data_IF_813419249557
#
_entry.id   IF_813419249557
#
_cell.length_a   1.000
_cell.length_b   1.000
_cell.length_c   1.000
_cell.angle_alpha   90.00
_cell.angle_beta   90.00
_cell.angle_gamma   90.00
#
_symmetry.space_group_name_H-M   'P 1'
#
loop_
_entity.id
_entity.type
_entity.pdbx_description
1 polymer ?
#
# COMPACT_ATOMS: atom_id res chain seq x y z
N UNK A 1 1.01 -15.87 21.13
CA UNK A 1 0.64 -14.67 20.76
C UNK A 1 1.60 -14.00 21.10
N UNK A 2 2.29 -13.53 20.54
CA UNK A 2 3.73 -12.32 20.49
C UNK A 2 3.32 -11.23 20.70
N UNK A 3 2.48 -10.59 21.77
CA UNK A 3 1.72 -9.05 21.71
C UNK A 3 2.69 -8.28 21.49
N UNK A 4 2.58 -7.59 20.51
CA UNK A 4 3.78 -6.19 19.84
C UNK A 4 3.74 -4.91 20.77
N UNK A 5 4.97 -5.00 20.97
CA UNK A 5 5.28 -4.44 22.58
C UNK A 5 5.09 -2.83 21.55
N UNK A 6 4.29 -2.05 22.38
CA UNK A 6 4.51 -0.67 21.99
C UNK A 6 3.44 -0.37 21.40
N UNK A 7 2.28 -0.15 21.44
CA UNK A 7 1.18 0.53 20.44
C UNK A 7 1.07 2.43 21.17
N UNK A 8 2.39 2.84 21.73
CA UNK A 8 2.98 3.83 22.37
C UNK A 8 3.13 5.51 20.79
N UNK A 9 3.75 4.53 19.71
CA UNK A 9 3.90 4.85 18.23
C UNK A 9 3.70 4.36 17.40
N UNK A 10 3.30 4.41 15.97
CA UNK A 10 2.97 3.35 15.39
C UNK A 10 4.00 2.53 14.45
N UNK A 11 3.83 1.18 14.10
CA UNK A 11 4.79 0.20 13.70
C UNK A 11 5.82 0.75 12.85
N UNK A 12 6.86 0.15 13.58
CA UNK A 12 8.37 0.63 13.29
C UNK A 12 9.15 -0.33 12.79
N UNK A 13 8.76 -1.56 11.74
CA UNK A 13 9.48 -2.27 11.09
C UNK A 13 8.97 -2.04 9.75
N UNK A 14 10.03 -1.67 8.37
CA UNK A 14 9.68 -1.04 7.40
C UNK A 14 8.64 -1.92 6.76
N UNK A 15 7.71 -1.53 5.84
CA UNK A 15 6.87 -2.51 4.68
C UNK A 15 6.88 -2.02 3.61
N UNK A 16 7.63 -3.26 2.50
CA UNK A 16 7.21 -3.13 1.09
C UNK A 16 6.34 -3.79 0.65
N UNK A 17 5.03 -3.11 0.48
CA UNK A 17 4.02 -3.52 -0.74
C UNK A 17 4.17 -3.55 -2.20
N UNK A 18 4.58 -4.77 -3.04
CA UNK A 18 4.19 -4.95 -4.22
C UNK A 18 2.68 -5.26 -4.80
N UNK A 19 2.39 -4.35 -5.55
CA UNK A 19 1.12 -4.62 -6.23
C UNK A 19 1.15 -4.11 -7.66
N UNK A 20 0.17 -4.71 -7.89
CA UNK A 20 -0.49 -4.62 -9.63
C UNK A 20 -2.01 -4.02 -9.50
N UNK A 21 -2.73 -5.01 -10.32
CA UNK A 21 -3.62 -4.89 -11.01
C UNK A 21 -5.11 -5.34 -10.32
N UNK A 22 -4.88 -4.92 -8.76
CA UNK A 22 -5.81 -6.04 -8.07
C UNK A 22 -6.48 -5.18 -7.23
N UNK A 23 -7.04 -4.16 -7.54
CA UNK A 23 -7.57 -2.98 -6.43
C UNK A 23 -8.29 -3.30 -4.71
N UNK A 24 -9.25 -4.73 -5.49
CA UNK A 24 -9.60 -4.95 -3.99
C UNK A 24 -8.73 -6.06 -3.28
N UNK A 25 -7.64 -6.44 -3.44
CA UNK A 25 -6.79 -7.52 -2.87
C UNK A 25 -5.97 -6.47 -2.04
N UNK A 26 -5.69 -5.44 -2.43
CA UNK A 26 -5.02 -4.43 -2.11
C UNK A 26 -5.53 -3.47 -1.17
N UNK A 27 -7.22 -3.45 -1.11
CA UNK A 27 -7.71 -2.51 0.15
C UNK A 27 -7.73 -3.47 0.77
N UNK A 28 -8.05 -4.86 1.08
CA UNK A 28 -7.90 -5.35 1.98
C UNK A 28 -6.67 -5.90 2.62
N UNK A 29 -5.50 -5.36 2.18
CA UNK A 29 -4.11 -5.48 2.28
C UNK A 29 -4.30 -3.89 3.35
N UNK A 30 -4.64 -3.20 2.55
CA UNK A 30 -4.90 -1.86 3.78
C UNK A 30 -5.46 -1.79 4.88
N UNK A 31 -6.57 -2.70 4.78
CA UNK A 31 -7.34 -2.78 6.22
C UNK A 31 -6.59 -3.31 7.38
N UNK A 32 -5.91 -4.25 6.59
CA UNK A 32 -4.74 -4.86 7.65
C UNK A 32 -3.54 -3.46 8.17
N UNK A 33 -3.02 -2.77 6.83
CA UNK A 33 -2.28 -1.40 7.82
C UNK A 33 -2.49 -0.39 8.76
N UNK A 34 -3.70 -0.17 8.35
CA UNK A 34 -4.36 0.79 8.86
C UNK A 34 -4.52 0.95 10.49
N UNK A 35 -4.93 -0.11 10.90
CA UNK A 35 -4.40 0.03 12.44
C UNK A 35 -3.26 -0.16 12.79
N UNK A 36 -2.11 -0.59 12.03
CA UNK A 36 -1.05 -0.82 12.77
C UNK A 36 0.35 0.40 12.45
N UNK A 37 -0.67 1.20 11.17
CA UNK A 37 -0.10 2.43 11.46
C UNK A 37 1.59 2.62 11.33
N UNK A 38 2.51 1.65 9.66
CA UNK A 38 3.88 1.72 9.68
C UNK A 38 4.04 3.13 9.41
N UNK A 39 5.40 3.09 9.93
CA UNK A 39 6.39 4.63 10.54
C UNK A 39 6.83 4.78 8.93
N UNK A 40 6.93 3.53 8.06
CA UNK A 40 7.98 3.73 6.98
C UNK A 40 6.67 2.40 5.97
N UNK A 41 6.68 3.09 4.78
CA UNK A 41 5.60 2.52 3.59
C UNK A 41 6.25 2.32 2.17
N UNK A 42 6.41 1.73 2.03
CA UNK A 42 7.11 1.63 0.63
C UNK A 42 6.34 0.62 -0.21
N UNK A 43 5.78 1.46 -1.42
CA UNK A 43 5.00 0.91 -2.60
C UNK A 43 5.52 0.83 -3.68
N UNK A 44 5.14 -0.67 -4.57
CA UNK A 44 6.46 -0.49 -5.45
C UNK A 44 4.91 -1.07 -6.88
N UNK A 45 5.39 -1.01 -8.33
CA UNK A 45 4.13 -1.33 -9.41
C UNK A 45 5.12 -0.79 -10.30
N UNK A 46 5.00 -1.96 -11.40
CA UNK A 46 5.83 -2.49 -12.56
C UNK A 46 4.98 -1.78 -13.51
N UNK A 47 3.67 -1.64 -13.43
CA UNK A 47 2.96 -0.58 -14.09
C UNK A 47 2.03 -1.48 -15.45
N UNK A 48 0.89 -1.22 -15.67
CA UNK A 48 0.30 -1.90 -16.92
C UNK A 48 0.99 -2.39 -18.30
N UNK A 49 0.51 -3.76 -18.59
CA UNK A 49 0.84 -3.90 -19.93
C UNK A 49 0.54 -3.09 -21.13
N UNK A 50 1.71 -2.52 -22.01
CA UNK A 50 1.41 -1.90 -23.29
C UNK A 50 0.19 -2.34 -24.22
N UNK A 51 -1.34 -1.56 -24.23
CA UNK A 51 -1.73 -1.75 -25.27
C UNK A 51 -3.29 -2.72 -24.64
N UNK A 52 -3.02 -2.62 -22.88
CA UNK A 52 -4.48 -3.22 -22.66
C UNK A 52 -5.02 -2.05 -21.47
N UNK A 53 -5.95 -1.31 -21.77
CA UNK A 53 -6.73 -0.57 -21.44
C UNK A 53 -7.44 -0.93 -20.05
N UNK A 54 -8.20 -2.13 -19.89
CA UNK A 54 -8.29 -2.61 -18.67
C UNK A 54 -7.41 -2.74 -17.61
N UNK A 55 -6.42 -3.11 -18.14
CA UNK A 55 -5.38 -3.36 -17.19
C UNK A 55 -4.49 -1.95 -16.39
N UNK A 56 -4.67 -1.17 -17.07
CA UNK A 56 -4.15 0.55 -17.36
C UNK A 56 -5.34 1.17 -16.10
N UNK A 57 -6.70 0.25 -16.54
CA UNK A 57 -7.65 1.39 -15.39
C UNK A 57 -7.58 1.26 -13.94
N UNK A 58 -7.16 -0.59 -13.63
CA UNK A 58 -6.90 -1.50 -12.69
C UNK A 58 -5.92 -0.74 -11.89
N UNK A 59 -4.73 -0.78 -12.60
CA UNK A 59 -3.41 -0.20 -11.81
C UNK A 59 -3.71 1.18 -11.26
N UNK A 60 -4.23 2.27 -12.11
CA UNK A 60 -4.65 3.41 -11.70
C UNK A 60 -5.15 3.57 -10.45
N UNK A 61 -6.59 2.90 -10.71
CA UNK A 61 -7.32 2.35 -9.12
C UNK A 61 -6.60 1.77 -8.15
N UNK A 62 -5.48 1.28 -8.34
CA UNK A 62 -4.81 0.50 -7.23
C UNK A 62 -3.84 1.76 -6.93
N UNK A 63 -3.07 2.74 -7.43
CA UNK A 63 -2.16 3.95 -7.07
C UNK A 63 -3.27 5.05 -6.46
N UNK A 64 -4.38 4.93 -6.78
CA UNK A 64 -5.25 5.89 -6.27
C UNK A 64 -5.71 5.29 -4.67
N UNK A 65 -6.04 4.38 -4.38
CA UNK A 65 -6.30 3.52 -3.53
C UNK A 65 -4.97 4.07 -2.07
N UNK A 66 -4.29 3.88 -2.66
CA UNK A 66 -2.94 4.11 -1.84
C UNK A 66 -2.96 5.26 -1.42
N UNK A 67 -3.39 6.55 -2.40
CA UNK A 67 -2.82 7.57 -2.09
C UNK A 67 -4.19 8.26 -1.06
N UNK A 68 -5.58 7.31 -1.38
CA UNK A 68 -6.91 7.85 -1.03
C UNK A 68 -6.66 7.26 0.94
N UNK A 69 -6.00 5.91 1.11
CA UNK A 69 -6.66 4.86 2.32
C UNK A 69 -5.15 5.65 3.13
N UNK A 70 -3.99 5.76 2.85
CA UNK A 70 -2.38 5.90 3.54
C UNK A 70 -2.04 7.54 4.09
N UNK A 71 -3.66 7.09 4.87
CA UNK A 71 -3.70 8.74 5.70
C UNK A 71 -3.19 9.09 6.96
N UNK A 72 -2.56 8.31 7.48
CA UNK A 72 -1.88 8.26 8.84
C UNK A 72 -0.30 8.69 8.97
N UNK A 73 -0.16 9.33 9.91
CA UNK A 73 1.74 10.15 9.52
C UNK A 73 2.89 8.27 9.25
N UNK A 74 3.65 8.72 8.28
CA UNK A 74 4.12 7.84 7.76
C UNK A 74 4.74 8.18 6.44
N UNK A 75 6.21 7.92 6.52
CA UNK A 75 7.20 8.29 5.60
C UNK A 75 6.60 7.03 4.14
N UNK A 76 5.81 8.04 3.30
CA UNK A 76 5.35 6.66 2.41
C UNK A 76 6.45 6.94 1.29
N UNK A 77 7.00 5.95 0.49
CA UNK A 77 7.87 6.44 -1.03
C UNK A 77 6.81 5.23 -2.29
N UNK A 78 6.90 5.56 -2.73
CA UNK A 78 6.16 5.27 -4.60
C UNK A 78 7.26 5.03 -5.34
N UNK A 79 7.07 3.65 -5.59
CA UNK A 79 8.09 3.18 -7.16
C UNK A 79 7.60 2.99 -7.93
N UNK A 80 6.66 3.59 -9.15
CA UNK A 80 5.89 2.90 -10.11
C UNK A 80 6.88 3.34 -11.52
N UNK A 81 6.53 2.36 -12.56
CA UNK A 81 7.03 2.60 -13.92
C UNK A 81 5.62 3.59 -13.96
#
# INVERSE_FOLDING_TARGET
>A
MLAAPGLAQGYGVPILVIFWNRPEMLAGLLDVLEPLQPQRLYVACDGPRADDPHNQELVQRCRALIDERVTWPVQLQRRYA
#
